data_IF_309020990208
#
_entry.id   IF_309020990208
#
_cell.length_a   1.000
_cell.length_b   1.000
_cell.length_c   1.000
_cell.angle_alpha   90.00
_cell.angle_beta   90.00
_cell.angle_gamma   90.00
#
_symmetry.space_group_name_H-M   'P 1'
#
loop_
_entity.id
_entity.type
_entity.pdbx_description
1 polymer ?
#
# COMPACT_ATOMS: atom_id res chain seq x y z
N UNK A 1 -13.82 -5.54 0.27
CA UNK A 1 -13.67 -4.54 0.83
C UNK A 1 -12.98 -3.64 0.77
N UNK A 2 -13.71 -2.02 0.69
CA UNK A 2 -12.62 -1.67 0.17
C UNK A 2 -11.32 -1.00 0.67
N UNK A 3 -10.05 -1.39 -0.28
CA UNK A 3 -9.22 -1.30 0.20
C UNK A 3 -8.51 0.58 0.58
N UNK A 4 -9.05 0.69 1.47
CA UNK A 4 -9.29 2.77 1.23
C UNK A 4 -7.30 2.71 1.33
N UNK A 5 -7.44 3.49 0.52
CA UNK A 5 -6.04 3.85 -0.69
C UNK A 5 -5.47 4.77 0.29
N UNK A 6 -6.31 5.60 1.16
CA UNK A 6 -5.88 6.72 1.76
C UNK A 6 -5.71 6.05 2.98
N UNK A 7 -6.04 5.09 3.77
CA UNK A 7 -5.23 4.47 4.73
C UNK A 7 -3.85 4.41 4.55
N UNK A 8 -3.82 2.81 3.20
CA UNK A 8 -1.50 2.90 2.45
C UNK A 8 -1.08 4.42 2.44
N UNK A 9 -1.52 5.66 1.92
CA UNK A 9 -1.34 6.31 1.37
C UNK A 9 -0.78 7.42 2.76
N UNK A 10 -1.74 7.44 4.15
CA UNK A 10 -1.27 8.21 5.03
C UNK A 10 -0.37 7.51 5.84
N UNK A 11 -0.10 6.05 6.30
CA UNK A 11 0.75 5.15 6.53
C UNK A 11 1.81 5.11 5.86
N UNK A 12 2.11 5.26 4.03
CA UNK A 12 3.15 5.58 3.38
C UNK A 12 4.02 6.94 3.75
N UNK A 13 3.63 8.37 4.39
CA UNK A 13 3.84 9.36 4.66
C UNK A 13 3.79 9.16 6.04
N UNK A 14 3.31 8.34 7.02
CA UNK A 14 3.26 8.67 8.66
C UNK A 14 4.47 7.55 9.31
N UNK A 15 4.41 6.45 8.48
CA UNK A 15 4.45 4.77 8.94
C UNK A 15 4.84 3.71 8.20
N UNK A 16 6.21 3.94 7.26
CA UNK A 16 6.43 3.53 6.09
C UNK A 16 6.68 1.55 6.60
N UNK A 17 7.01 1.89 7.52
CA UNK A 17 7.32 0.28 8.68
C UNK A 17 5.64 -0.19 9.04
N UNK A 18 5.04 -0.03 8.89
CA UNK A 18 3.31 -0.33 9.28
C UNK A 18 3.35 -0.86 7.68
N UNK A 19 3.09 -0.30 7.02
CA UNK A 19 2.83 -0.45 5.77
C UNK A 19 3.03 -1.36 5.06
N UNK A 20 4.58 -1.86 5.17
CA UNK A 20 5.19 -2.98 5.07
C UNK A 20 4.69 -3.75 5.35
N UNK A 21 4.28 -4.25 7.09
CA UNK A 21 3.32 -5.25 7.04
C UNK A 21 2.17 -5.50 6.91
N UNK A 22 1.65 -4.59 6.75
CA UNK A 22 0.69 -4.31 6.02
C UNK A 22 0.64 -5.55 4.35
N UNK A 23 1.31 -5.05 3.75
CA UNK A 23 2.05 -6.20 2.42
C UNK A 23 2.37 -7.10 2.81
N UNK A 24 3.14 -7.58 3.83
CA UNK A 24 3.61 -8.89 3.72
C UNK A 24 2.22 -9.72 4.42
N UNK A 25 1.29 -9.17 5.05
CA UNK A 25 -0.32 -9.88 5.34
C UNK A 25 -0.88 -10.09 4.21
N UNK A 26 -0.81 -9.22 3.74
CA UNK A 26 -1.60 -9.32 2.64
C UNK A 26 -0.87 -10.75 1.64
N UNK A 27 0.02 -10.60 1.30
CA UNK A 27 0.70 -11.48 0.52
C UNK A 27 1.10 -13.00 0.82
N UNK A 28 0.95 -12.93 2.48
CA UNK A 28 0.58 -14.21 2.96
C UNK A 28 -0.70 -14.69 3.06
N UNK A 29 -1.95 -13.82 2.90
CA UNK A 29 -3.07 -14.13 2.31
C UNK A 29 -3.67 -14.56 1.16
N UNK A 30 -2.47 -14.16 -0.10
CA UNK A 30 -2.73 -14.50 -1.10
C UNK A 30 -3.06 -13.47 -2.19
N UNK A 31 -3.12 -12.83 -1.16
CA UNK A 31 -3.07 -10.96 -2.35
C UNK A 31 -1.93 -10.00 -2.95
N UNK A 32 -1.46 -10.80 -3.84
CA UNK A 32 -0.16 -10.20 -4.44
C UNK A 32 -0.63 -8.75 -5.00
N UNK A 33 0.51 -7.68 -5.75
CA UNK A 33 0.68 -7.12 -6.91
C UNK A 33 -0.41 -5.64 -5.79
N UNK A 34 -0.99 -5.75 -4.83
CA UNK A 34 -1.02 -4.38 -3.85
C UNK A 34 0.31 -3.67 -3.90
N UNK A 35 0.90 -3.98 -3.65
CA UNK A 35 2.26 -2.98 -3.10
C UNK A 35 3.23 -2.01 -4.60
N UNK A 36 2.76 -2.73 -5.93
CA UNK A 36 2.76 -2.53 -6.90
C UNK A 36 2.00 -1.21 -7.28
N UNK A 37 0.31 -1.61 -7.04
CA UNK A 37 -0.43 -0.95 -7.56
C UNK A 37 -0.32 0.39 -6.61
N UNK A 38 -0.06 0.61 -5.62
CA UNK A 38 0.43 2.05 -5.13
C UNK A 38 1.57 2.54 -5.45
N UNK A 39 2.59 1.51 -5.66
CA UNK A 39 3.73 2.29 -6.01
C UNK A 39 3.44 2.97 -7.37
N UNK A 40 2.34 2.41 -8.10
CA UNK A 40 1.90 2.90 -9.99
C UNK A 40 1.57 4.82 -9.62
N UNK A 41 0.36 4.23 -8.20
CA UNK A 41 -0.77 6.05 -8.68
C UNK A 41 0.27 6.39 -7.38
N UNK A 42 1.48 6.37 -6.66
CA UNK A 42 2.18 7.73 -5.95
C UNK A 42 3.03 7.68 -6.89
N UNK A 43 3.56 7.20 -7.67
CA UNK A 43 4.55 7.76 -9.02
C UNK A 43 4.18 8.77 -9.84
N UNK A 44 2.31 8.49 -10.09
CA UNK A 44 1.80 9.34 -11.32
C UNK A 44 1.17 10.53 -10.30
N UNK A 45 0.58 10.70 -9.09
CA UNK A 45 0.71 11.93 -8.77
C UNK A 45 1.61 12.74 -8.22
N UNK A 46 2.99 12.11 -8.58
CA UNK A 46 4.31 13.31 -8.36
C UNK A 46 4.59 13.84 -9.59
N UNK A 47 3.63 14.00 -10.63
CA UNK A 47 4.19 14.73 -12.04
C UNK A 47 2.62 15.59 -11.84
#
# INVERSE_FOLDING_TARGET
>A
MDSSQDFRHTMNTRFPSVLEVYYKANEWDGNYGIREKDREVWAVKSK
#
